data_IF_327314029247
#
_entry.id   IF_327314029247
#
_cell.length_a   1.000
_cell.length_b   1.000
_cell.length_c   1.000
_cell.angle_alpha   90.00
_cell.angle_beta   90.00
_cell.angle_gamma   90.00
#
_symmetry.space_group_name_H-M   'P 1'
#
loop_
_entity.id
_entity.type
_entity.pdbx_description
1 polymer ?
#
# COMPACT_ATOMS: atom_id res chain seq x y z
N UNK A 1 -4.71 -25.13 -2.79
CA UNK A 1 -4.49 -26.27 -2.19
C UNK A 1 -3.61 -25.07 -0.89
N UNK A 2 -3.07 -26.05 0.01
CA UNK A 2 -2.57 -25.29 1.17
C UNK A 2 -1.15 -24.97 1.47
N UNK A 3 -0.91 -25.70 0.88
CA UNK A 3 0.29 -26.05 0.75
C UNK A 3 1.32 -24.54 0.61
N UNK A 4 0.71 -23.23 -0.10
CA UNK A 4 1.09 -22.17 -0.53
C UNK A 4 -0.22 -20.91 0.01
N UNK A 5 0.13 -19.94 1.07
CA UNK A 5 -0.63 -19.03 1.28
C UNK A 5 -0.83 -18.29 0.11
N UNK A 6 -2.24 -17.33 0.35
CA UNK A 6 -2.30 -16.08 -0.48
C UNK A 6 -1.58 -14.66 -0.51
N UNK A 7 -1.36 -14.84 0.39
CA UNK A 7 0.03 -13.73 0.96
C UNK A 7 0.97 -14.18 0.44
N UNK A 8 1.50 -15.06 0.44
CA UNK A 8 2.81 -15.68 -0.23
C UNK A 8 3.05 -15.80 -1.87
N UNK A 9 1.83 -16.11 -2.11
CA UNK A 9 1.39 -16.00 -3.70
C UNK A 9 1.64 -14.87 -4.44
N UNK A 10 0.77 -13.91 -3.75
CA UNK A 10 0.68 -12.32 -4.27
C UNK A 10 2.12 -12.03 -4.36
N UNK A 11 2.66 -12.15 -3.55
CA UNK A 11 4.18 -11.54 -3.82
C UNK A 11 5.47 -12.38 -4.59
N UNK A 12 5.47 -13.82 -4.50
CA UNK A 12 5.91 -14.51 -5.30
C UNK A 12 5.59 -14.25 -6.83
N UNK A 13 4.31 -14.16 -6.98
CA UNK A 13 3.45 -14.09 -8.41
C UNK A 13 4.66 -13.06 -9.04
N UNK A 14 5.04 -11.59 -8.39
CA UNK A 14 5.46 -10.50 -8.94
C UNK A 14 6.59 -10.72 -9.04
N UNK A 15 7.95 -11.36 -8.58
CA UNK A 15 8.96 -11.68 -8.35
C UNK A 15 9.49 -12.99 -9.58
N UNK A 16 8.42 -13.88 -9.76
CA UNK A 16 8.46 -14.59 -11.40
C UNK A 16 8.63 -13.85 -12.32
N UNK A 17 7.48 -12.98 -12.42
CA UNK A 17 6.87 -12.06 -13.57
C UNK A 17 8.44 -11.30 -14.05
N UNK A 18 9.08 -10.70 -13.09
CA UNK A 18 10.97 -9.93 -13.13
C UNK A 18 11.74 -11.16 -13.42
N UNK A 19 11.52 -12.39 -13.01
CA UNK A 19 12.60 -13.19 -13.25
C UNK A 19 12.28 -13.53 -15.04
N UNK A 20 10.63 -14.14 -15.25
CA UNK A 20 10.46 -14.13 -16.67
C UNK A 20 10.70 -13.08 -18.02
N UNK A 21 10.70 -12.29 -16.79
CA UNK A 21 11.39 -10.75 -17.79
C UNK A 21 12.64 -10.23 -17.94
N UNK A 22 13.89 -11.20 -17.23
CA UNK A 22 14.93 -11.51 -17.31
C UNK A 22 15.88 -10.44 -16.32
N UNK A 23 14.87 -9.79 -15.00
CA UNK A 23 15.73 -9.46 -13.94
C UNK A 23 15.88 -10.33 -13.09
N UNK A 24 17.19 -10.63 -12.57
CA UNK A 24 17.85 -11.54 -11.77
C UNK A 24 17.36 -10.57 -10.11
N UNK A 25 16.09 -11.72 -9.21
CA UNK A 25 16.04 -11.19 -7.96
C UNK A 25 16.94 -11.40 -7.04
N UNK A 26 16.92 -10.57 -5.97
CA UNK A 26 17.81 -11.21 -4.30
C UNK A 26 17.31 -12.30 -3.89
N UNK A 27 16.33 -13.01 -4.76
CA UNK A 27 15.96 -14.51 -3.85
C UNK A 27 14.28 -14.13 -2.97
N UNK A 28 13.89 -15.07 -2.90
CA UNK A 28 12.28 -14.89 -2.19
C UNK A 28 12.07 -15.88 -1.14
N UNK A 29 11.19 -15.08 0.30
CA UNK A 29 11.19 -16.06 1.43
C UNK A 29 10.11 -16.16 1.48
N UNK A 30 9.08 -17.25 2.02
CA UNK A 30 7.87 -18.04 2.23
C UNK A 30 7.91 -17.81 3.34
N UNK A 31 6.78 -17.81 4.09
CA UNK A 31 6.46 -17.91 5.50
C UNK A 31 4.97 -17.18 5.80
N UNK A 32 4.47 -16.28 5.32
CA UNK A 32 3.15 -15.20 5.07
C UNK A 32 1.84 -16.29 5.85
N UNK A 33 1.47 -16.25 6.91
CA UNK A 33 -0.12 -17.22 7.09
C UNK A 33 -1.11 -16.44 6.32
N UNK A 34 -1.95 -17.04 6.13
CA UNK A 34 -2.87 -16.41 4.94
C UNK A 34 -3.77 -15.70 6.94
N UNK A 35 -5.02 -14.70 6.44
CA UNK A 35 -5.93 -14.37 7.57
C UNK A 35 -7.16 -14.43 6.67
N UNK A 36 -8.38 -14.25 7.56
CA UNK A 36 -9.44 -14.79 7.10
C UNK A 36 -10.97 -13.58 7.20
N UNK A 37 -9.97 -12.54 7.75
CA UNK A 37 -10.64 -11.79 8.43
C UNK A 37 -9.96 -9.88 7.95
N UNK A 38 -10.91 -8.90 7.56
CA UNK A 38 -10.21 -7.93 7.79
C UNK A 38 -9.18 -7.22 8.96
N UNK A 39 -7.93 -6.83 9.34
CA UNK A 39 -7.28 -5.71 10.34
C UNK A 39 -8.29 -4.67 10.38
N UNK A 40 -8.09 -4.48 11.70
CA UNK A 40 -8.90 -2.91 12.10
C UNK A 40 -7.57 -1.96 11.88
N UNK A 41 -7.45 -1.27 11.05
CA UNK A 41 -6.69 -0.14 10.57
C UNK A 41 -7.33 1.13 10.37
N UNK A 42 -6.57 2.36 10.89
CA UNK A 42 -7.19 3.37 10.83
C UNK A 42 -6.29 3.95 9.70
N UNK A 43 -7.16 3.92 8.35
CA UNK A 43 -6.39 4.55 7.07
C UNK A 43 -6.43 5.68 6.57
N UNK A 44 -7.17 6.56 7.76
CA UNK A 44 -7.42 7.93 7.47
C UNK A 44 -9.18 8.14 7.86
N UNK A 45 -9.15 9.98 7.95
CA UNK A 45 -10.36 10.66 8.81
C UNK A 45 -11.41 10.68 7.24
N UNK A 46 -11.34 10.75 6.41
CA UNK A 46 -11.75 11.00 5.39
C UNK A 46 -12.94 9.94 4.72
N UNK A 47 -14.35 10.43 4.84
CA UNK A 47 -15.59 10.09 4.49
C UNK A 47 -15.79 10.01 3.02
N UNK A 48 -14.43 10.38 1.76
CA UNK A 48 -14.75 10.17 0.73
C UNK A 48 -13.35 9.50 0.30
N UNK A 49 -13.55 8.43 -0.91
CA UNK A 49 -12.45 7.97 -1.89
C UNK A 49 -11.90 9.29 -2.14
N UNK A 50 -10.56 9.36 -2.16
CA UNK A 50 -9.97 10.13 -3.45
C UNK A 50 -9.77 11.52 -2.16
N UNK A 51 -9.53 11.58 -0.89
CA UNK A 51 -9.64 12.80 -0.22
C UNK A 51 -8.87 13.05 0.44
N UNK A 52 -8.37 14.26 0.38
CA UNK A 52 -7.23 14.99 1.16
C UNK A 52 -6.94 15.97 2.08
N UNK A 53 -8.15 16.71 2.90
CA UNK A 53 -8.18 17.39 3.84
C UNK A 53 -7.89 16.96 5.03
N UNK A 54 -8.51 15.72 5.72
CA UNK A 54 -8.54 15.52 6.89
C UNK A 54 -7.15 14.85 7.14
N UNK A 55 -6.42 14.75 6.82
CA UNK A 55 -4.98 14.01 7.08
C UNK A 55 -3.56 15.25 6.88
N UNK A 56 -3.71 16.42 6.53
CA UNK A 56 -3.03 17.46 6.31
C UNK A 56 -2.93 18.28 7.54
N UNK A 57 -2.10 18.63 8.12
CA UNK A 57 -2.16 19.87 8.78
C UNK A 57 -2.11 21.27 7.83
N UNK A 58 -2.55 22.31 8.19
CA UNK A 58 -2.35 23.40 7.16
C UNK A 58 -3.07 23.39 5.98
N UNK A 59 -3.51 25.06 6.29
CA UNK A 59 -4.78 25.44 4.59
C UNK A 59 -3.80 25.60 3.25
N UNK A 60 -2.59 25.81 3.17
CA UNK A 60 -2.44 26.05 1.82
C UNK A 60 -1.04 25.06 1.34
N UNK A 61 -0.57 24.43 -0.05
CA UNK A 61 -0.03 23.46 -0.40
C UNK A 61 1.40 23.64 -0.35
N UNK A 62 1.75 25.49 0.50
CA UNK A 62 3.25 24.88 0.58
C UNK A 62 3.48 24.79 2.11
N UNK A 63 2.39 24.45 3.00
CA UNK A 63 2.99 24.16 4.38
C UNK A 63 2.09 22.70 4.84
N UNK A 64 0.97 22.05 3.49
CA UNK A 64 0.83 20.80 4.01
C UNK A 64 1.64 19.50 4.65
N UNK A 65 1.15 19.55 6.03
CA UNK A 65 2.21 18.09 6.87
C UNK A 65 1.31 17.10 6.57
N UNK A 66 1.29 16.03 5.69
CA UNK A 66 0.86 14.95 6.42
C UNK A 66 0.73 13.87 7.79
N UNK A 67 -0.34 13.75 8.08
CA UNK A 67 -0.45 13.63 9.76
C UNK A 67 0.02 11.99 9.51
N UNK A 68 1.05 11.82 11.11
CA UNK A 68 0.96 10.34 11.30
C UNK A 68 -0.15 9.96 11.91
N UNK A 69 0.20 8.19 11.54
CA UNK A 69 1.19 7.39 11.09
C UNK A 69 1.14 7.37 9.37
N UNK A 70 -0.29 8.28 8.87
CA UNK A 70 0.08 8.40 7.34
C UNK A 70 1.12 8.01 6.36
N UNK A 71 1.35 7.10 5.24
CA UNK A 71 2.10 6.83 4.41
C UNK A 71 1.16 7.63 2.81
N UNK A 72 0.51 7.91 2.76
CA UNK A 72 -0.20 7.89 1.44
C UNK A 72 -0.56 9.55 1.24
N UNK A 73 -1.08 10.25 0.58
CA UNK A 73 -1.44 11.70 0.21
C UNK A 73 -2.71 11.74 -0.08
N UNK A 74 -3.53 10.62 -0.28
CA UNK A 74 -4.73 10.37 -0.61
C UNK A 74 -5.39 9.41 0.27
N UNK A 75 -6.90 9.35 0.29
CA UNK A 75 -7.71 8.04 1.24
C UNK A 75 -7.78 7.51 -0.43
N UNK A 76 -7.25 6.07 -0.13
CA UNK A 76 -7.27 5.07 -0.94
C UNK A 76 -6.06 5.01 -2.33
N UNK A 77 -4.86 5.71 -2.08
CA UNK A 77 -3.97 5.42 -3.03
C UNK A 77 -3.26 4.74 -2.33
N UNK A 78 -1.86 3.76 -2.27
CA UNK A 78 -0.66 3.35 -2.19
C UNK A 78 0.28 4.61 -1.82
N UNK A 79 0.56 5.66 -2.73
CA UNK A 79 1.55 6.80 -2.12
C UNK A 79 1.28 7.82 -2.42
N UNK A 80 0.75 8.32 -3.78
CA UNK A 80 0.92 9.47 -3.99
C UNK A 80 -0.16 9.64 -5.15
N UNK A 81 -0.54 10.82 -5.49
CA UNK A 81 -1.67 10.71 -6.83
C UNK A 81 -0.82 10.97 -8.04
N UNK A 82 -1.15 10.26 -8.95
CA UNK A 82 -0.04 10.13 -10.16
C UNK A 82 -0.50 11.52 -11.43
N UNK A 83 -0.95 12.56 -10.67
CA UNK A 83 -1.62 13.20 -11.93
C UNK A 83 -0.92 14.54 -11.17
N UNK A 84 0.04 14.50 -10.06
CA UNK A 84 0.54 15.70 -9.02
C UNK A 84 -0.22 15.88 -8.22
N UNK A 85 -0.05 16.73 -7.16
CA UNK A 85 -0.88 17.45 -6.11
C UNK A 85 -1.61 18.31 -5.76
#
# INVERSE_FOLDING_TARGET
>A
GNKISWADLIAYAGNAALEQSGFETAGFAFGRADIWEPEEMLWGQEDTWLGTDARYDGTNDSDRKLAEPFGATTMGLIYVNPEGP
#
